data_IF_329814673354
#
_entry.id   IF_329814673354
#
_cell.length_a   1.000
_cell.length_b   1.000
_cell.length_c   1.000
_cell.angle_alpha   90.00
_cell.angle_beta   90.00
_cell.angle_gamma   90.00
#
_symmetry.space_group_name_H-M   'P 1'
#
loop_
_entity.id
_entity.type
_entity.pdbx_description
1 polymer ?
#
# COMPACT_ATOMS: atom_id res chain seq x y z
N UNK A 1 116.50 5.18 -21.04
CA UNK A 1 115.98 5.70 -19.89
C UNK A 1 114.69 5.83 -20.48
N UNK A 2 113.45 5.50 -19.24
CA UNK A 2 112.58 6.55 -19.39
C UNK A 2 110.99 5.43 -19.86
N UNK A 3 110.95 5.13 -18.39
CA UNK A 3 109.62 3.91 -18.52
C UNK A 3 108.62 4.74 -18.74
N UNK A 4 107.13 5.44 -18.80
CA UNK A 4 105.83 5.78 -18.50
C UNK A 4 104.87 4.59 -18.65
N UNK A 5 104.55 4.64 -17.24
CA UNK A 5 103.64 3.85 -16.60
C UNK A 5 102.40 4.18 -17.16
N UNK A 6 101.59 3.25 -17.68
CA UNK A 6 99.92 3.19 -17.84
C UNK A 6 99.01 3.18 -16.50
N UNK A 7 98.28 3.98 -16.36
CA UNK A 7 97.40 3.62 -15.32
C UNK A 7 95.94 2.82 -15.73
N UNK A 8 95.53 2.13 -15.04
CA UNK A 8 94.72 1.08 -15.54
C UNK A 8 93.50 2.34 -15.28
N UNK A 9 92.31 2.08 -16.57
CA UNK A 9 90.43 2.70 -16.94
C UNK A 9 89.75 1.65 -15.44
N UNK A 10 89.14 2.85 -14.83
CA UNK A 10 87.76 2.61 -14.02
C UNK A 10 87.03 1.78 -14.65
N UNK A 11 86.42 1.18 -14.65
CA UNK A 11 84.96 0.76 -15.17
C UNK A 11 84.07 1.68 -14.50
N UNK A 12 83.45 2.39 -14.77
CA UNK A 12 81.91 2.56 -14.08
C UNK A 12 80.98 1.81 -14.24
N UNK A 13 80.28 1.28 -13.23
CA UNK A 13 79.26 0.43 -12.67
C UNK A 13 78.01 1.34 -13.44
N UNK A 14 77.19 0.82 -13.93
CA UNK A 14 75.89 1.33 -14.43
C UNK A 14 75.09 1.68 -13.20
N UNK A 15 74.07 2.30 -12.66
CA UNK A 15 73.30 2.45 -11.11
C UNK A 15 71.78 1.24 -11.41
N UNK A 16 72.13 0.13 -10.48
CA UNK A 16 70.86 -1.00 -11.83
C UNK A 16 69.59 -0.08 -11.04
N UNK A 17 68.45 -0.12 -12.18
CA UNK A 17 67.22 0.70 -11.63
C UNK A 17 66.69 -0.51 -11.35
N UNK A 18 66.20 -0.02 -10.08
CA UNK A 18 65.33 -1.12 -9.32
C UNK A 18 63.98 -0.88 -9.68
N UNK A 19 63.70 -1.85 -10.45
CA UNK A 19 62.12 -2.24 -10.87
C UNK A 19 61.11 -2.06 -9.68
N UNK A 20 60.67 -1.64 -9.73
CA UNK A 20 58.80 -1.50 -8.84
C UNK A 20 58.32 -2.33 -9.63
N UNK A 21 57.84 -3.45 -8.55
CA UNK A 21 56.71 -3.88 -9.13
C UNK A 21 55.63 -3.58 -8.52
N UNK A 22 54.24 -3.46 -9.57
CA UNK A 22 52.95 -2.52 -9.63
C UNK A 22 52.24 -3.58 -8.65
N UNK A 23 52.72 -4.72 -8.03
CA UNK A 23 51.72 -5.63 -7.45
C UNK A 23 51.01 -4.88 -6.18
N UNK A 24 51.20 -3.95 -5.89
CA UNK A 24 50.31 -3.38 -4.73
C UNK A 24 49.14 -2.39 -5.24
N UNK A 25 49.07 -1.84 -6.88
CA UNK A 25 48.52 -1.27 -7.30
C UNK A 25 47.05 -2.23 -7.47
N UNK A 26 46.65 -3.11 -7.98
CA UNK A 26 45.78 -4.34 -8.25
C UNK A 26 44.59 -4.55 -7.07
N UNK A 27 45.51 -4.76 -5.87
CA UNK A 27 44.87 -5.09 -4.88
C UNK A 27 43.74 -3.65 -4.36
N UNK A 28 44.15 -2.72 -4.34
CA UNK A 28 43.44 -1.47 -3.87
C UNK A 28 42.58 -0.79 -5.08
N UNK A 29 42.51 -1.56 -6.11
CA UNK A 29 41.19 -1.10 -7.10
C UNK A 29 39.63 -2.10 -6.71
N UNK A 30 40.12 -3.88 -6.38
CA UNK A 30 39.61 -4.53 -6.27
C UNK A 30 38.91 -3.78 -4.84
N UNK A 31 39.30 -3.39 -3.83
CA UNK A 31 38.66 -2.97 -2.17
C UNK A 31 38.05 -1.89 -2.65
N UNK A 32 38.17 -0.95 -3.02
CA UNK A 32 37.29 0.41 -3.45
C UNK A 32 36.55 -0.11 -4.61
N UNK A 33 36.51 -0.52 -5.07
CA UNK A 33 35.20 -1.60 -6.46
C UNK A 33 34.24 -1.69 -4.96
N UNK A 34 34.45 -3.41 -4.35
CA UNK A 34 33.77 -3.52 -3.62
C UNK A 34 32.96 -3.03 -2.64
N UNK A 35 34.23 -1.76 -1.94
CA UNK A 35 33.17 -0.90 -1.16
C UNK A 35 32.42 0.16 -2.04
N UNK A 36 32.29 0.46 -2.74
CA UNK A 36 31.51 1.40 -3.92
C UNK A 36 30.54 0.37 -4.16
N UNK A 37 30.69 -0.64 -4.34
CA UNK A 37 29.47 -1.64 -4.83
C UNK A 37 28.49 -1.91 -3.61
N UNK A 38 29.52 -2.23 -2.21
CA UNK A 38 28.51 -2.65 -1.06
C UNK A 38 27.82 -1.22 -0.83
N UNK A 39 28.14 0.10 -0.86
CA UNK A 39 27.89 1.16 -0.68
C UNK A 39 26.80 1.51 -1.42
N UNK A 40 26.94 1.28 -2.49
CA UNK A 40 25.89 1.46 -3.63
C UNK A 40 24.46 0.41 -3.20
N UNK A 41 24.73 -0.95 -2.79
CA UNK A 41 23.79 -1.88 -2.44
C UNK A 41 22.58 -1.17 -1.32
N UNK A 42 23.93 -0.40 -0.01
CA UNK A 42 23.57 -0.35 1.11
C UNK A 42 22.65 1.07 0.86
N UNK A 43 23.22 2.49 -0.21
CA UNK A 43 22.52 3.15 -0.49
C UNK A 43 20.73 3.24 -1.23
N UNK A 44 20.59 2.18 -1.94
CA UNK A 44 19.45 0.91 -2.96
C UNK A 44 18.49 1.09 -1.53
N UNK A 45 19.23 0.39 -0.45
CA UNK A 45 18.25 -0.27 0.59
C UNK A 45 18.00 0.76 1.42
N UNK A 46 18.32 2.19 1.55
CA UNK A 46 18.10 2.92 2.49
C UNK A 46 16.79 4.01 2.04
N UNK A 47 17.45 4.50 0.19
CA UNK A 47 16.30 4.77 -0.68
C UNK A 47 14.63 3.96 -0.63
N UNK A 48 14.16 3.51 0.13
CA UNK A 48 12.87 3.12 0.52
C UNK A 48 12.70 3.75 1.48
N UNK A 49 11.97 5.01 0.89
CA UNK A 49 11.50 6.27 1.78
C UNK A 49 10.61 4.88 2.62
N UNK A 50 10.47 5.65 3.81
CA UNK A 50 9.73 5.51 5.01
C UNK A 50 8.29 5.43 4.11
N UNK A 51 7.45 4.55 3.89
CA UNK A 51 6.34 4.23 3.48
C UNK A 51 5.60 4.72 4.74
N UNK A 52 4.85 6.39 4.44
CA UNK A 52 4.33 6.46 5.33
C UNK A 52 3.34 5.68 5.42
N UNK A 53 2.90 4.77 6.46
CA UNK A 53 2.12 3.76 6.71
C UNK A 53 0.43 4.14 7.23
N UNK A 54 -0.37 4.03 5.69
CA UNK A 54 -1.69 4.57 5.56
C UNK A 54 -1.63 3.81 6.63
N UNK A 55 -2.98 4.96 7.15
CA UNK A 55 -3.82 4.86 8.31
C UNK A 55 -4.45 3.78 8.16
N UNK A 56 -4.65 3.15 7.52
CA UNK A 56 -5.40 1.71 6.72
C UNK A 56 -4.74 0.62 7.61
N UNK A 57 -3.70 0.50 7.53
CA UNK A 57 -2.99 -0.73 8.42
C UNK A 57 -3.22 -0.43 9.75
N UNK A 58 -3.69 0.14 10.34
CA UNK A 58 -4.00 0.37 11.43
C UNK A 58 -5.66 -0.03 11.94
N UNK A 59 -6.52 -0.10 11.13
CA UNK A 59 -7.95 0.08 10.60
C UNK A 59 -8.29 -1.26 11.05
N UNK A 60 -9.22 -1.73 12.17
CA UNK A 60 -9.40 -3.07 13.07
C UNK A 60 -9.75 -3.92 12.04
N UNK A 61 -10.13 -5.37 12.74
CA UNK A 61 -10.55 -6.62 12.33
C UNK A 61 -11.80 -6.57 11.83
N UNK A 62 -12.12 -6.99 10.69
CA UNK A 62 -13.95 -7.58 10.34
C UNK A 62 -13.96 -8.75 10.12
N UNK A 63 -15.24 -9.41 10.29
CA UNK A 63 -15.17 -10.89 9.91
C UNK A 63 -16.34 -10.60 8.49
N UNK A 64 -15.97 -11.63 7.41
CA UNK A 64 -17.36 -11.15 6.44
C UNK A 64 -18.59 -11.70 6.54
N UNK A 65 -20.20 -10.97 6.24
CA UNK A 65 -21.13 -11.55 5.79
C UNK A 65 -20.89 -12.46 4.29
N UNK A 66 -20.59 -11.78 4.05
CA UNK A 66 -20.39 -12.13 2.44
C UNK A 66 -18.90 -11.95 1.00
N UNK A 67 -18.89 -12.08 0.10
CA UNK A 67 -17.58 -11.74 -0.42
C UNK A 67 -15.71 -12.06 -0.03
N UNK A 68 -16.21 -13.08 0.69
CA UNK A 68 -14.63 -13.43 1.29
C UNK A 68 -13.48 -13.58 0.54
N UNK A 69 -13.40 -13.96 -0.64
CA UNK A 69 -12.82 -14.01 -1.33
C UNK A 69 -11.97 -12.53 -1.60
N UNK A 70 -12.58 -11.37 -2.26
CA UNK A 70 -12.45 -10.47 -2.69
C UNK A 70 -12.25 -9.38 -0.84
N UNK A 71 -12.83 -9.93 0.02
CA UNK A 71 -12.46 -9.06 1.38
C UNK A 71 -10.95 -9.86 1.96
N UNK A 72 -9.88 -10.82 1.13
CA UNK A 72 -9.26 -11.39 1.65
C UNK A 72 -9.34 -12.14 2.53
N UNK A 73 -10.44 -13.02 2.90
CA UNK A 73 -10.79 -14.05 4.17
C UNK A 73 -12.02 -13.81 4.30
N UNK A 74 -12.92 -14.98 5.26
CA UNK A 74 -13.38 -14.72 6.32
C UNK A 74 -13.37 -14.15 7.46
N UNK A 75 -12.34 -14.17 7.83
CA UNK A 75 -11.84 -12.99 8.99
C UNK A 75 -10.34 -12.72 7.95
N UNK A 76 -10.57 -11.12 8.58
CA UNK A 76 -9.72 -10.01 7.87
C UNK A 76 -9.32 -8.82 8.37
N UNK A 77 -8.78 -7.51 7.91
CA UNK A 77 -8.91 -6.40 7.68
C UNK A 77 -8.64 -5.23 7.20
N UNK A 78 -9.43 -3.91 7.48
CA UNK A 78 -9.48 -3.16 6.72
C UNK A 78 -8.21 -2.62 6.08
N UNK A 79 -7.01 -3.07 6.77
CA UNK A 79 -6.14 -2.85 6.20
C UNK A 79 -5.57 -3.54 5.18
N UNK A 80 -5.87 -5.05 5.30
CA UNK A 80 -5.57 -5.93 3.95
C UNK A 80 -6.98 -5.63 2.68
N UNK A 81 -7.84 -5.09 3.33
CA UNK A 81 -8.67 -4.83 1.98
C UNK A 81 -8.02 -3.58 1.12
N UNK A 82 -7.92 -2.28 1.92
CA UNK A 82 -7.31 -1.24 1.12
C UNK A 82 -5.83 -1.48 0.30
N UNK A 83 -5.28 -2.47 0.73
CA UNK A 83 -3.79 -3.17 0.12
C UNK A 83 -4.02 -3.72 -1.08
N UNK A 84 -5.01 -4.03 -1.44
CA UNK A 84 -5.47 -4.85 -2.42
C UNK A 84 -4.71 -4.22 -4.07
N UNK A 85 -4.29 -2.86 -4.01
CA UNK A 85 -4.03 -2.51 -5.17
C UNK A 85 -4.89 -1.68 -6.11
N UNK A 86 -6.00 -1.54 -5.78
CA UNK A 86 -7.05 -1.30 -6.78
C UNK A 86 -8.24 -0.25 -5.82
N UNK A 87 -8.64 0.54 -6.35
CA UNK A 87 -9.57 1.80 -5.79
C UNK A 87 -10.98 0.33 -5.21
N UNK A 88 -10.67 1.62 -3.42
CA UNK A 88 -12.05 1.14 -2.58
C UNK A 88 -12.77 1.67 -2.70
N UNK A 89 -14.31 1.37 -2.50
CA UNK A 89 -15.40 2.27 -1.82
C UNK A 89 -15.31 1.53 -0.46
N UNK A 90 -15.80 2.03 0.19
CA UNK A 90 -15.98 1.90 2.26
C UNK A 90 -17.19 2.18 2.62
N UNK A 91 -18.32 1.82 2.22
CA UNK A 91 -19.82 2.13 2.77
C UNK A 91 -20.23 1.86 3.96
N UNK A 92 -19.73 2.74 5.23
CA UNK A 92 -20.18 2.21 6.56
C UNK A 92 -22.08 2.20 6.93
N UNK A 93 -22.54 0.80 7.34
CA UNK A 93 -23.77 1.17 7.54
C UNK A 93 -24.19 0.27 8.73
N UNK A 94 -25.15 0.14 9.11
CA UNK A 94 -26.26 -0.32 10.13
C UNK A 94 -27.76 -0.86 9.88
N UNK A 95 -27.63 -2.24 10.21
CA UNK A 95 -29.18 -2.74 10.49
C UNK A 95 -30.38 -1.76 10.49
N UNK A 96 -30.31 -1.20 10.90
CA UNK A 96 -31.85 -0.43 11.51
C UNK A 96 -31.49 0.91 11.14
N UNK A 97 -30.30 1.37 9.99
CA UNK A 97 -30.31 2.69 9.16
C UNK A 97 -31.73 2.68 8.15
N UNK A 98 -32.23 3.51 8.64
CA UNK A 98 -33.28 3.76 7.37
C UNK A 98 -32.70 4.70 5.89
N UNK A 99 -31.40 5.55 6.68
CA UNK A 99 -30.91 6.20 5.54
C UNK A 99 -30.14 5.38 4.49
N UNK A 100 -29.49 4.11 5.65
CA UNK A 100 -28.39 3.20 4.88
C UNK A 100 -29.09 2.30 4.14
N UNK A 101 -30.35 2.47 4.17
CA UNK A 101 -31.33 0.98 3.76
C UNK A 101 -31.77 1.90 1.75
N UNK A 102 -31.94 3.14 2.20
CA UNK A 102 -32.04 3.89 0.92
C UNK A 102 -31.39 3.51 -0.13
N UNK A 103 -30.23 4.30 0.14
CA UNK A 103 -28.90 4.22 -0.58
C UNK A 103 -28.09 3.00 -0.83
N UNK A 104 -28.19 1.72 -0.16
CA UNK A 104 -27.71 0.52 -0.98
C UNK A 104 -27.82 -0.06 -1.50
N UNK A 105 -28.88 0.13 -2.87
CA UNK A 105 -29.24 -0.23 -3.82
C UNK A 105 -28.54 0.53 -4.94
N UNK A 106 -28.22 1.82 -4.11
CA UNK A 106 -27.38 2.84 -5.63
C UNK A 106 -25.97 2.04 -5.87
N UNK A 107 -25.57 1.38 -4.31
CA UNK A 107 -24.34 0.60 -4.52
C UNK A 107 -23.55 -0.74 -5.13
N UNK A 108 -24.83 -1.51 -4.92
CA UNK A 108 -25.30 -2.75 -5.86
C UNK A 108 -25.60 -2.35 -7.37
N UNK A 109 -25.89 -1.28 -7.88
CA UNK A 109 -25.82 -0.61 -9.08
C UNK A 109 -24.54 -0.30 -9.89
N UNK A 110 -24.18 0.17 -8.74
CA UNK A 110 -22.56 0.41 -9.13
C UNK A 110 -21.31 -0.64 -9.02
N UNK A 111 -21.64 -1.22 -8.38
CA UNK A 111 -20.92 -2.47 -8.34
C UNK A 111 -20.96 -3.39 -9.91
N UNK A 112 -22.46 -3.78 -9.95
CA UNK A 112 -22.52 -4.25 -11.10
C UNK A 112 -21.59 -3.77 -12.55
N UNK A 113 -22.02 -2.38 -12.44
CA UNK A 113 -21.22 -1.53 -13.41
C UNK A 113 -19.79 -1.12 -13.24
N UNK A 114 -19.08 -1.62 -12.60
CA UNK A 114 -17.75 -0.94 -11.77
C UNK A 114 -16.99 -2.34 -12.77
N UNK A 115 -17.62 -3.54 -13.09
CA UNK A 115 -17.07 -4.82 -13.43
C UNK A 115 -15.79 -5.49 -12.79
N UNK A 116 -15.76 -5.13 -11.34
CA UNK A 116 -14.67 -5.50 -10.60
C UNK A 116 -13.25 -4.82 -10.03
N UNK A 117 -13.09 -3.37 -11.07
CA UNK A 117 -12.26 -2.27 -11.22
C UNK A 117 -12.10 -1.70 -10.26
N UNK A 118 -13.17 -1.69 -9.34
CA UNK A 118 -13.33 -0.72 -7.70
C UNK A 118 -14.11 -1.77 -6.82
N UNK A 119 -13.18 -2.03 -5.56
CA UNK A 119 -14.03 -2.99 -4.78
C UNK A 119 -14.63 -2.32 -3.72
N UNK A 120 -16.11 -2.58 -3.88
CA UNK A 120 -17.29 -2.06 -3.12
C UNK A 120 -17.16 -2.69 -1.88
N UNK A 121 -17.36 -2.37 -0.69
CA UNK A 121 -17.71 -2.86 0.93
C UNK A 121 -18.33 -2.39 1.27
N UNK A 122 -19.17 -3.07 1.97
CA UNK A 122 -20.35 -2.44 2.86
C UNK A 122 -19.45 -3.13 4.16
N UNK A 123 -19.73 -1.95 5.29
CA UNK A 123 -19.26 -1.57 6.84
C UNK A 123 -20.26 -2.24 7.65
N UNK A 124 -20.50 -3.09 8.11
CA UNK A 124 -21.82 -2.85 9.77
C UNK A 124 -21.28 -2.25 10.68
N UNK A 125 -21.10 -1.57 10.97
CA UNK A 125 -21.09 -0.79 12.60
C UNK A 125 -22.34 -0.91 13.47
N UNK A 126 -23.07 -1.55 13.15
CA UNK A 126 -24.74 -0.96 14.07
C UNK A 126 -24.46 -1.24 15.77
N UNK A 127 -23.42 -2.58 15.81
CA UNK A 127 -23.83 -2.44 17.56
C UNK A 127 -22.93 -1.45 17.92
N UNK A 128 -21.98 -0.22 17.32
CA UNK A 128 -21.07 0.38 18.23
C UNK A 128 -21.90 1.89 17.67
N UNK A 129 -22.94 1.57 17.06
CA UNK A 129 -23.87 2.91 16.81
C UNK A 129 -25.24 3.30 17.36
N UNK A 130 -25.35 1.73 17.76
CA UNK A 130 -27.12 1.69 18.36
C UNK A 130 -27.84 1.78 17.61
N UNK A 131 -27.37 0.97 16.09
CA UNK A 131 -28.56 1.29 14.94
C UNK A 131 -28.54 -0.23 14.92
N UNK A 132 -29.05 -1.14 15.77
CA UNK A 132 -29.08 -2.79 14.99
C UNK A 132 -27.63 -3.35 15.70
N UNK A 133 -27.95 -4.76 15.81
CA UNK A 133 -27.67 -6.05 15.37
C UNK A 133 -26.81 -6.11 14.11
N UNK A 134 -25.66 -7.23 14.30
CA UNK A 134 -25.09 -7.89 13.34
C UNK A 134 -25.97 -8.77 12.21
N UNK A 135 -26.98 -9.63 13.27
CA UNK A 135 -28.43 -10.28 12.38
C UNK A 135 -28.96 -9.37 11.82
N UNK A 136 -29.46 -8.17 12.50
CA UNK A 136 -30.07 -6.95 11.37
C UNK A 136 -29.56 -6.37 10.03
N UNK A 137 -28.13 -6.20 10.29
CA UNK A 137 -27.49 -5.79 9.39
C UNK A 137 -27.55 -7.19 7.90
N UNK A 138 -27.27 -8.70 8.98
CA UNK A 138 -27.06 -9.41 7.66
C UNK A 138 -28.80 -9.96 7.08
N UNK A 139 -29.29 -9.23 7.88
CA UNK A 139 -31.16 -9.34 7.06
C UNK A 139 -31.65 -8.49 6.49
N UNK A 140 -30.67 -7.06 6.56
CA UNK A 140 -31.17 -6.07 5.46
C UNK A 140 -30.38 -6.29 4.16
N UNK A 141 -29.17 -7.16 4.00
CA UNK A 141 -28.15 -7.29 3.18
C UNK A 141 -29.31 -8.24 2.18
N UNK A 142 -29.48 -9.31 3.02
CA UNK A 142 -30.68 -10.26 2.21
C UNK A 142 -31.92 -9.37 1.37
N UNK A 143 -32.45 -8.78 2.14
CA UNK A 143 -33.86 -8.16 1.49
C UNK A 143 -33.82 -7.52 0.50
N UNK A 144 -32.38 -6.41 0.85
CA UNK A 144 -32.06 -5.67 -0.31
C UNK A 144 -31.40 -6.29 -1.59
N UNK A 145 -31.49 -7.82 -1.27
CA UNK A 145 -30.47 -8.40 -2.48
C UNK A 145 -29.06 -7.89 -2.99
N UNK A 146 -28.48 -7.47 -1.89
CA UNK A 146 -26.67 -6.73 -2.08
C UNK A 146 -25.92 -8.23 -2.45
N UNK A 147 -25.07 -8.13 -3.11
CA UNK A 147 -24.23 -8.67 -3.80
C UNK A 147 -22.66 -8.72 -3.82
N UNK A 148 -22.65 -6.80 -3.41
CA UNK A 148 -21.20 -6.90 -3.03
C UNK A 148 -21.01 -6.88 -2.07
N UNK A 149 -19.46 -6.76 -1.45
CA UNK A 149 -18.68 -7.84 0.20
C UNK A 149 -19.33 -6.88 0.80
N UNK A 150 -19.81 -7.71 1.63
CA UNK A 150 -19.80 -7.04 3.44
C UNK A 150 -19.34 -7.96 4.28
N UNK A 151 -19.28 -6.88 5.68
CA UNK A 151 -18.33 -7.50 6.55
C UNK A 151 -18.56 -6.83 7.63
N UNK A 152 -19.14 -7.30 9.36
CA UNK A 152 -18.98 -6.24 10.30
C UNK A 152 -17.34 -5.89 10.65
N UNK A 153 -17.23 -5.04 11.51
CA UNK A 153 -16.24 -3.99 12.59
C UNK A 153 -16.40 -5.23 13.59
N UNK A 154 -15.33 -5.89 14.04
CA UNK A 154 -14.97 -6.45 15.12
C UNK A 154 -14.98 -5.96 16.06
N UNK A 155 -15.06 -3.91 16.38
CA UNK A 155 -14.63 -3.70 17.56
C UNK A 155 -14.91 -2.19 16.88
N UNK A 156 -15.03 -0.53 17.49
CA UNK A 156 -14.89 0.45 17.12
C UNK A 156 -13.24 1.05 16.84
N UNK A 157 -12.84 0.57 16.42
CA UNK A 157 -11.66 0.94 15.41
C UNK A 157 -11.90 1.19 14.26
N UNK A 158 -12.27 0.67 13.52
CA UNK A 158 -12.53 1.21 12.24
C UNK A 158 -13.51 2.99 12.11
N UNK A 159 -14.47 2.96 13.27
CA UNK A 159 -15.17 4.00 13.43
C UNK A 159 -14.07 4.98 13.95
N UNK A 160 -13.50 5.13 14.83
CA UNK A 160 -12.53 6.00 15.49
C UNK A 160 -11.14 6.46 14.54
N UNK A 161 -10.68 4.98 13.97
CA UNK A 161 -9.68 5.79 12.90
C UNK A 161 -10.12 6.54 11.55
N UNK A 162 -11.08 6.66 11.11
CA UNK A 162 -11.95 7.56 10.03
C UNK A 162 -12.74 8.77 10.59
N UNK A 163 -12.82 8.46 12.49
CA UNK A 163 -13.66 9.79 12.82
C UNK A 163 -15.49 9.29 12.47
N UNK A 164 -15.42 8.30 12.33
CA UNK A 164 -16.92 8.36 11.75
C UNK A 164 -18.12 8.27 12.78
N UNK A 165 -18.55 9.60 12.82
CA UNK A 165 -19.92 9.89 13.75
C UNK A 165 -21.33 10.17 13.06
N UNK A 166 -21.48 9.75 11.87
CA UNK A 166 -22.44 9.92 11.41
C UNK A 166 -23.02 8.79 10.09
N UNK A 167 -24.49 8.30 9.96
CA UNK A 167 -24.59 7.11 9.50
C UNK A 167 -25.62 7.60 8.29
N UNK A 168 -25.26 6.97 7.36
CA UNK A 168 -24.13 6.51 6.75
C UNK A 168 -23.28 7.11 6.24
N UNK A 169 -21.89 7.13 6.20
CA UNK A 169 -20.24 7.32 6.29
C UNK A 169 -20.39 6.89 4.98
N UNK A 170 -19.93 7.15 3.60
CA UNK A 170 -18.68 6.73 2.60
C UNK A 170 -17.40 7.14 2.09
N UNK A 171 -16.51 6.13 2.67
CA UNK A 171 -15.02 6.66 2.16
C UNK A 171 -14.58 6.16 0.88
N UNK A 172 -14.17 7.07 -0.03
CA UNK A 172 -13.50 6.45 -1.40
C UNK A 172 -11.69 6.49 -1.26
N UNK A 173 -11.34 5.56 -1.53
CA UNK A 173 -10.16 5.19 -1.47
C UNK A 173 -9.33 5.12 -3.05
N UNK A 174 -8.09 5.54 -3.30
CA UNK A 174 -7.34 4.99 -4.45
C UNK A 174 -6.64 3.92 -4.44
N UNK A 175 -6.11 3.66 -5.33
CA UNK A 175 -5.39 1.85 -5.57
C UNK A 175 -3.80 1.86 -4.26
N UNK A 176 -3.74 3.03 -4.21
CA UNK A 176 -2.58 3.17 -2.98
C UNK A 176 -3.49 3.03 -1.59
N UNK A 177 -4.45 2.64 -1.37
CA UNK A 177 -5.25 3.05 0.00
C UNK A 177 -5.35 4.33 0.44
N UNK A 178 -5.33 5.35 0.09
CA UNK A 178 -4.94 6.64 0.22
C UNK A 178 -6.63 7.50 0.20
N UNK A 179 -7.21 7.44 1.20
CA UNK A 179 -8.44 8.42 1.20
C UNK A 179 -8.20 9.41 0.14
N UNK A 180 -9.52 9.46 -0.88
CA UNK A 180 -9.41 10.84 -1.71
C UNK A 180 -10.81 11.53 -1.92
N UNK A 181 -11.73 10.56 -1.04
CA UNK A 181 -13.25 11.56 -0.98
C UNK A 181 -14.17 11.07 -0.02
N UNK A 182 -14.97 11.41 0.88
CA UNK A 182 -15.86 11.57 1.72
C UNK A 182 -17.38 11.91 1.77
N UNK A 183 -18.19 11.06 2.11
CA UNK A 183 -19.16 11.64 1.95
C UNK A 183 -19.99 11.25 3.54
N UNK A 184 -20.10 12.32 4.18
CA UNK A 184 -21.31 12.04 5.43
C UNK A 184 -22.97 12.43 5.40
N UNK A 185 -23.38 10.88 5.65
CA UNK A 185 -24.57 10.96 5.26
C UNK A 185 -25.10 10.37 3.88
N UNK A 186 -26.74 9.95 3.67
CA UNK A 186 -26.86 9.31 2.50
C UNK A 186 -26.28 9.60 0.93
N UNK A 187 -26.06 8.95 0.04
CA UNK A 187 -25.52 9.58 -1.28
C UNK A 187 -27.68 8.91 -1.69
N UNK A 188 -27.14 9.79 -2.79
CA UNK A 188 -28.83 9.30 -3.80
C UNK A 188 -28.51 8.13 -4.64
N UNK A 189 -28.94 7.77 -5.25
CA UNK A 189 -29.22 6.26 -6.18
C UNK A 189 -28.04 6.33 -7.01
N UNK A 190 -27.58 7.84 -7.88
CA UNK A 190 -26.37 8.30 -8.61
C UNK A 190 -25.28 8.56 -8.26
N UNK A 191 -25.08 9.02 -7.02
CA UNK A 191 -24.01 9.68 -6.68
C UNK A 191 -22.84 8.47 -6.47
N UNK A 192 -23.27 6.97 -6.29
CA UNK A 192 -22.36 5.76 -5.83
C UNK A 192 -21.69 6.14 -7.33
N UNK A 193 -22.55 5.95 -8.11
CA UNK A 193 -22.05 5.59 -9.99
C UNK A 193 -21.13 6.62 -10.41
N UNK A 194 -21.59 8.06 -9.89
CA UNK A 194 -20.80 8.90 -10.83
C UNK A 194 -19.15 9.13 -9.76
N UNK A 195 -19.08 8.49 -8.47
CA UNK A 195 -18.55 9.14 -7.94
C UNK A 195 -17.07 7.58 -8.23
N UNK A 196 -18.07 6.45 -8.17
CA UNK A 196 -16.92 5.63 -8.35
C UNK A 196 -16.67 5.58 -9.66
N UNK A 197 -16.88 5.90 -11.16
CA UNK A 197 -16.25 6.36 -12.22
C UNK A 197 -15.16 7.46 -12.14
N UNK A 198 -15.11 8.15 -11.40
CA UNK A 198 -14.13 8.99 -10.93
C UNK A 198 -12.85 8.32 -10.52
N UNK A 199 -13.35 7.29 -9.82
CA UNK A 199 -11.88 6.68 -9.04
C UNK A 199 -10.99 5.69 -10.33
N UNK A 200 -12.37 5.33 -11.12
CA UNK A 200 -11.55 4.44 -12.20
C UNK A 200 -10.74 5.04 -13.30
N UNK A 201 -11.38 6.17 -13.35
CA UNK A 201 -9.94 7.41 -14.39
C UNK A 201 -9.00 7.74 -13.71
N UNK A 202 -8.57 7.58 -12.37
CA UNK A 202 -7.71 8.09 -11.24
C UNK A 202 -6.92 6.90 -11.09
N UNK A 203 -7.19 5.69 -11.77
CA UNK A 203 -6.63 4.58 -11.16
C UNK A 203 -5.09 4.46 -12.31
N UNK A 204 -4.04 4.42 -12.11
CA UNK A 204 -2.89 3.86 -13.01
C UNK A 204 -3.40 2.64 -13.63
N UNK A 205 -3.16 2.75 -14.87
CA UNK A 205 -3.00 1.47 -15.41
C UNK A 205 -1.96 0.47 -15.52
#
# INVERSE_FOLDING_TARGET
>A
PTDVGGRPSAKRRAPRRRRWRPAHLAGYGAVVLLLGLALFLVARSAVRSPASTPIAQSAGAIVAYQGDDQLGGHESSLGSVLGQGRPVVLNYFAGACAQCTAEMPGFEKAYESSAGKVLIVGLDVGPFTGLGSHEDAARLLQQLAIRYPAAYAVDDSALRSYGITAMPTTLFFDANGRLVDRSDGALTQRDPEARIQRLEVRAPS
#
